data_IF_034746886686
#
_entry.id   IF_034746886686
#
_cell.length_a   1.000
_cell.length_b   1.000
_cell.length_c   1.000
_cell.angle_alpha   90.00
_cell.angle_beta   90.00
_cell.angle_gamma   90.00
#
_symmetry.space_group_name_H-M   'P 1'
#
loop_
_entity.id
_entity.type
_entity.pdbx_description
1 polymer ?
#
# COMPACT_ATOMS: atom_id res chain seq x y z
N UNK A 1 33.30 1.88 -36.20
CA UNK A 1 32.56 0.85 -35.64
C UNK A 1 32.46 1.16 -34.41
N UNK A 2 31.30 1.96 -33.30
CA UNK A 2 31.35 3.10 -32.02
C UNK A 2 31.63 1.78 -30.90
N UNK A 3 32.36 2.46 -30.05
CA UNK A 3 32.09 1.24 -28.55
C UNK A 3 30.58 1.03 -28.06
N UNK A 4 29.61 2.25 -28.31
CA UNK A 4 28.33 1.70 -27.69
C UNK A 4 27.60 0.82 -28.22
N UNK A 5 28.00 -0.07 -29.34
CA UNK A 5 27.39 -0.91 -30.17
C UNK A 5 27.64 -2.20 -29.10
N UNK A 6 29.19 -2.70 -28.95
CA UNK A 6 29.71 -3.26 -28.34
C UNK A 6 29.10 -3.49 -26.94
N UNK A 7 28.83 -2.64 -26.07
CA UNK A 7 28.36 -2.43 -24.57
C UNK A 7 27.31 -3.17 -24.95
N UNK A 8 26.59 -2.78 -26.16
CA UNK A 8 24.96 -3.25 -25.80
C UNK A 8 24.43 -4.80 -26.34
N UNK A 9 25.72 -5.32 -27.36
CA UNK A 9 25.55 -6.96 -27.52
C UNK A 9 26.13 -7.53 -26.43
N UNK A 10 26.87 -7.08 -25.23
CA UNK A 10 27.33 -7.58 -24.01
C UNK A 10 26.19 -7.45 -23.05
N UNK A 11 25.69 -6.56 -23.21
CA UNK A 11 24.70 -6.40 -22.15
C UNK A 11 23.31 -7.74 -22.38
N UNK A 12 22.92 -8.24 -23.83
CA UNK A 12 21.72 -9.08 -24.10
C UNK A 12 22.42 -10.28 -23.94
N UNK A 13 23.89 -10.74 -23.87
CA UNK A 13 24.61 -12.09 -23.98
C UNK A 13 24.34 -11.98 -22.57
N UNK A 14 24.91 -11.28 -21.85
CA UNK A 14 24.50 -11.81 -19.92
C UNK A 14 22.60 -12.10 -19.82
N UNK A 15 22.20 -11.21 -20.06
CA UNK A 15 20.96 -11.64 -19.83
C UNK A 15 20.02 -13.00 -20.35
N UNK A 16 20.39 -13.27 -21.75
CA UNK A 16 20.38 -14.54 -21.87
C UNK A 16 20.90 -15.61 -21.32
N UNK A 17 22.20 -15.50 -20.65
CA UNK A 17 23.17 -16.40 -20.28
C UNK A 17 22.52 -16.42 -18.70
N UNK A 18 21.86 -15.67 -18.14
CA UNK A 18 21.28 -15.29 -16.51
C UNK A 18 19.79 -16.03 -16.73
N UNK A 19 19.22 -16.20 -17.68
CA UNK A 19 18.14 -16.82 -17.91
C UNK A 19 18.46 -18.12 -18.30
N UNK A 20 19.14 -18.92 -18.26
CA UNK A 20 18.99 -19.99 -18.77
C UNK A 20 19.86 -20.87 -17.60
N UNK A 21 20.64 -19.61 -16.73
CA UNK A 21 20.97 -20.57 -15.06
C UNK A 21 19.53 -20.02 -14.09
N UNK A 22 18.89 -18.78 -14.62
CA UNK A 22 17.39 -19.37 -13.99
C UNK A 22 16.84 -20.33 -14.37
N UNK A 23 16.51 -21.14 -15.44
CA UNK A 23 16.08 -22.42 -15.46
C UNK A 23 16.28 -23.38 -15.31
N UNK A 24 17.76 -23.79 -15.38
CA UNK A 24 18.61 -24.63 -14.43
C UNK A 24 18.55 -24.47 -12.76
N UNK A 25 17.92 -23.43 -12.23
CA UNK A 25 17.77 -23.22 -10.81
C UNK A 25 16.44 -23.49 -10.38
N UNK A 26 15.88 -23.14 -11.40
CA UNK A 26 14.10 -23.24 -11.08
C UNK A 26 14.25 -25.07 -11.37
N UNK A 27 14.56 -25.86 -12.58
CA UNK A 27 14.56 -27.24 -12.77
C UNK A 27 15.43 -28.32 -11.75
N UNK A 28 16.49 -27.81 -11.09
CA UNK A 28 16.94 -28.09 -9.95
C UNK A 28 16.37 -28.19 -8.50
N UNK A 29 15.37 -27.39 -8.20
CA UNK A 29 14.97 -26.87 -7.05
C UNK A 29 13.38 -27.42 -6.98
N UNK A 30 12.35 -27.48 -8.94
CA UNK A 30 11.76 -28.31 -9.01
C UNK A 30 10.34 -27.41 -8.73
N UNK A 31 10.57 -25.84 -8.69
CA UNK A 31 9.43 -24.96 -8.58
C UNK A 31 8.87 -24.50 -10.15
N UNK A 32 7.56 -23.76 -9.81
CA UNK A 32 6.93 -23.34 -10.71
C UNK A 32 6.77 -22.05 -11.44
N UNK A 33 7.68 -21.23 -10.05
CA UNK A 33 7.59 -19.92 -10.35
C UNK A 33 8.89 -19.45 -10.33
N UNK A 34 9.50 -18.40 -11.11
CA UNK A 34 11.05 -17.82 -10.56
C UNK A 34 10.86 -17.02 -9.54
N UNK A 35 9.71 -16.69 -8.96
CA UNK A 35 9.71 -15.72 -7.26
C UNK A 35 10.04 -16.97 -6.51
N UNK A 36 9.51 -18.12 -6.72
CA UNK A 36 10.09 -19.18 -5.64
C UNK A 36 11.68 -19.39 -5.50
N UNK A 37 12.79 -18.91 -6.48
CA UNK A 37 13.66 -19.11 -6.02
C UNK A 37 14.23 -17.83 -5.54
N UNK A 38 13.74 -16.89 -4.67
CA UNK A 38 13.42 -16.57 -3.67
C UNK A 38 13.91 -16.43 -2.27
N UNK A 39 13.63 -17.41 -2.01
CA UNK A 39 13.13 -18.54 -0.77
C UNK A 39 14.68 -19.70 -0.58
N UNK A 40 15.61 -19.12 -1.72
CA UNK A 40 16.75 -20.13 -1.64
C UNK A 40 18.05 -19.36 -1.28
N UNK A 41 17.81 -17.93 -1.79
CA UNK A 41 18.87 -17.24 -1.75
C UNK A 41 18.88 -16.06 -0.28
N UNK A 42 19.74 -16.47 0.34
CA UNK A 42 20.05 -15.74 1.87
C UNK A 42 20.53 -14.71 1.43
N UNK A 43 19.52 -13.26 2.42
CA UNK A 43 20.41 -12.31 2.63
C UNK A 43 21.29 -11.76 3.48
N UNK A 44 22.07 -10.70 3.57
CA UNK A 44 22.64 -10.40 4.86
C UNK A 44 21.79 -9.68 5.86
N UNK A 45 20.65 -9.19 5.48
CA UNK A 45 19.89 -8.35 6.30
C UNK A 45 19.15 -9.45 7.31
N UNK A 46 19.07 -10.81 7.26
CA UNK A 46 18.44 -12.16 7.77
C UNK A 46 17.23 -12.12 6.51
N UNK A 47 17.02 -13.44 6.73
CA UNK A 47 15.76 -13.82 5.79
C UNK A 47 16.55 -14.10 4.11
N UNK A 48 15.37 -14.70 3.50
CA UNK A 48 15.41 -15.07 1.95
C UNK A 48 15.03 -13.57 1.25
N UNK A 49 15.86 -13.63 -0.30
CA UNK A 49 15.67 -12.24 -1.11
C UNK A 49 14.13 -11.99 -1.17
N UNK A 50 14.35 -10.54 -1.10
CA UNK A 50 11.90 -10.57 -1.85
C UNK A 50 12.54 -11.03 -3.28
N UNK A 51 11.12 -11.00 -3.51
CA UNK A 51 10.72 -10.67 -4.98
C UNK A 51 10.99 -9.41 -5.77
N UNK A 52 10.70 -8.16 -5.44
CA UNK A 52 10.84 -7.12 -5.96
C UNK A 52 12.46 -7.20 -5.84
N UNK A 53 13.50 -7.27 -4.78
CA UNK A 53 14.80 -7.58 -4.83
C UNK A 53 15.25 -8.12 -6.27
N UNK A 54 14.84 -9.61 -6.20
CA UNK A 54 14.85 -10.83 -7.26
C UNK A 54 14.88 -9.68 -8.59
N UNK A 55 13.62 -9.23 -9.15
CA UNK A 55 13.10 -8.13 -10.67
C UNK A 55 14.41 -6.76 -10.48
N UNK A 56 14.52 -6.33 -9.38
CA UNK A 56 15.50 -5.22 -9.50
C UNK A 56 17.01 -5.58 -9.66
N UNK A 57 17.51 -6.76 -8.99
CA UNK A 57 19.10 -7.55 -9.17
C UNK A 57 18.67 -7.88 -10.63
N UNK A 58 17.88 -8.59 -11.65
CA UNK A 58 17.77 -9.04 -13.04
C UNK A 58 18.06 -7.69 -13.99
N UNK A 59 17.68 -6.68 -13.49
CA UNK A 59 17.49 -5.07 -14.18
C UNK A 59 18.92 -4.39 -13.97
N UNK A 60 19.66 -4.34 -12.88
CA UNK A 60 20.43 -3.55 -12.00
C UNK A 60 22.15 -4.05 -12.29
N UNK A 61 21.89 -5.26 -11.49
CA UNK A 61 22.85 -5.70 -11.35
C UNK A 61 22.74 -7.36 -11.90
N UNK A 62 22.70 -7.69 -13.16
CA UNK A 62 22.68 -9.43 -13.41
C UNK A 62 23.99 -10.02 -13.33
N UNK A 63 25.01 -9.88 -13.57
CA UNK A 63 26.04 -10.55 -12.93
C UNK A 63 26.09 -11.16 -11.48
N UNK A 64 25.80 -10.49 -10.66
CA UNK A 64 26.05 -10.46 -8.89
C UNK A 64 24.77 -11.41 -8.69
N UNK A 65 23.22 -11.25 -9.54
CA UNK A 65 22.49 -12.47 -9.51
C UNK A 65 22.90 -13.72 -9.86
N UNK A 66 23.59 -13.68 -11.01
CA UNK A 66 24.54 -14.94 -11.19
C UNK A 66 24.69 -15.49 -10.62
N UNK A 67 26.18 -14.82 -9.93
CA UNK A 67 26.67 -15.40 -9.28
C UNK A 67 25.98 -15.57 -7.76
N UNK A 68 25.33 -15.40 -7.15
CA UNK A 68 24.27 -15.76 -6.44
C UNK A 68 23.23 -17.35 -6.19
N UNK A 69 22.90 -17.06 -7.67
CA UNK A 69 22.12 -18.21 -8.11
C UNK A 69 23.21 -19.43 -7.90
N UNK A 70 24.61 -19.46 -8.75
CA UNK A 70 25.25 -20.67 -8.93
C UNK A 70 25.78 -20.87 -7.68
N UNK A 71 25.92 -20.07 -6.53
CA UNK A 71 26.74 -20.28 -5.29
C UNK A 71 25.55 -21.14 -4.56
N UNK A 72 24.09 -20.29 -4.04
CA UNK A 72 23.38 -21.11 -3.14
C UNK A 72 22.31 -22.51 -3.96
N UNK A 73 22.29 -22.33 -5.24
CA UNK A 73 21.34 -23.17 -5.86
C UNK A 73 21.99 -24.27 -6.75
N UNK A 74 23.11 -23.62 -7.19
CA UNK A 74 23.26 -24.60 -8.71
C UNK A 74 24.62 -25.62 -8.36
N UNK A 75 25.43 -24.91 -7.23
CA UNK A 75 26.57 -25.89 -6.81
C UNK A 75 26.05 -26.34 -5.23
N UNK A 76 25.18 -26.27 -4.72
CA UNK A 76 24.88 -27.19 -3.35
C UNK A 76 23.90 -28.30 -3.63
N UNK A 77 24.15 -29.29 -3.48
CA UNK A 77 23.47 -30.84 -3.38
C UNK A 77 21.64 -31.09 -3.22
N UNK A 78 21.62 -30.15 -2.01
CA UNK A 78 20.48 -30.16 -1.46
C UNK A 78 20.11 -28.41 -1.31
N UNK A 79 19.90 -27.46 -1.83
CA UNK A 79 19.46 -26.12 -1.31
C UNK A 79 18.31 -26.22 -0.67
N UNK A 80 18.57 -25.34 0.53
CA UNK A 80 17.47 -25.07 1.80
C UNK A 80 17.14 -24.09 1.80
N UNK A 81 15.72 -24.13 1.92
CA UNK A 81 14.88 -22.91 1.80
C UNK A 81 15.29 -21.88 3.38
N UNK A 82 15.78 -20.90 2.98
CA UNK A 82 16.14 -19.73 4.21
C UNK A 82 14.75 -19.73 4.32
N UNK A 83 14.84 -19.72 6.25
CA UNK A 83 13.60 -19.13 7.10
C UNK A 83 13.75 -17.68 6.92
N UNK A 84 12.11 -17.22 6.81
CA UNK A 84 12.24 -15.58 6.83
C UNK A 84 12.27 -14.94 8.12
N UNK A 85 13.28 -13.93 7.77
CA UNK A 85 13.28 -13.43 9.33
C UNK A 85 12.24 -12.92 9.97
N UNK A 86 12.94 -13.38 11.36
CA UNK A 86 12.00 -12.89 12.36
C UNK A 86 11.34 -11.35 12.61
N UNK A 87 10.14 -11.43 12.00
CA UNK A 87 9.49 -10.14 12.35
C UNK A 87 10.12 -9.72 14.02
N UNK A 88 10.07 -8.62 14.42
CA UNK A 88 10.80 -8.06 15.56
C UNK A 88 9.42 -8.29 16.54
N UNK A 89 9.69 -8.51 17.29
CA UNK A 89 8.83 -8.26 18.42
C UNK A 89 7.81 -7.46 18.46
N UNK A 90 6.48 -7.24 18.13
CA UNK A 90 6.04 -6.37 17.85
C UNK A 90 5.41 -5.59 18.80
N UNK A 91 6.32 -5.30 19.46
CA UNK A 91 7.11 -4.90 20.98
C UNK A 91 5.68 -3.82 21.33
N UNK A 92 4.93 -4.22 22.44
CA UNK A 92 4.11 -3.39 23.42
C UNK A 92 3.53 -2.19 23.64
N UNK A 93 3.10 -1.55 22.09
CA UNK A 93 2.36 -0.35 22.13
C UNK A 93 1.42 -0.23 21.86
N UNK A 94 1.03 -1.41 22.20
CA UNK A 94 -0.54 -1.25 22.83
C UNK A 94 -0.14 -0.07 23.60
N UNK A 95 -0.38 1.11 23.44
CA UNK A 95 -0.92 2.59 24.39
C UNK A 95 -2.23 1.82 25.15
N UNK A 96 -1.69 1.12 26.41
CA UNK A 96 -2.71 1.19 27.58
C UNK A 96 -3.88 1.96 27.76
N UNK A 97 -3.64 3.29 27.67
CA UNK A 97 -4.79 3.89 27.58
C UNK A 97 -5.65 4.50 26.64
N UNK A 98 -5.33 4.00 25.19
CA UNK A 98 -6.71 3.82 24.42
C UNK A 98 -7.38 3.04 24.47
N UNK A 99 -8.46 3.80 24.54
CA UNK A 99 -9.73 3.57 24.57
C UNK A 99 -10.22 2.65 23.34
N UNK A 100 -10.48 1.91 22.55
CA UNK A 100 -11.33 1.04 21.74
C UNK A 100 -12.62 1.31 22.24
N UNK A 101 -13.46 2.27 21.40
CA UNK A 101 -15.81 1.91 21.61
C UNK A 101 -15.42 1.41 19.84
N UNK A 102 -16.52 0.84 20.30
CA UNK A 102 -17.58 -0.32 19.52
C UNK A 102 -18.34 1.16 18.71
N UNK A 103 -18.83 0.34 17.47
CA UNK A 103 -19.22 1.05 16.75
C UNK A 103 -20.85 1.95 17.47
N UNK A 104 -21.82 0.63 17.84
CA UNK A 104 -22.57 1.08 19.20
C UNK A 104 -22.53 2.03 20.17
N UNK A 105 -21.03 1.72 20.49
CA UNK A 105 -20.77 3.29 21.53
C UNK A 105 -20.37 4.38 21.03
N UNK A 106 -19.85 4.41 19.55
CA UNK A 106 -19.79 6.05 19.08
C UNK A 106 -21.04 6.76 19.21
N UNK A 107 -21.90 5.77 18.39
CA UNK A 107 -23.46 6.28 18.04
C UNK A 107 -24.09 6.59 19.34
N UNK A 108 -23.85 5.75 20.59
CA UNK A 108 -24.81 5.96 22.13
C UNK A 108 -23.76 7.70 22.43
N UNK A 109 -23.20 7.83 22.10
CA UNK A 109 -22.43 8.80 22.49
C UNK A 109 -21.99 10.26 21.93
N UNK A 110 -22.30 9.99 20.73
CA UNK A 110 -22.96 10.92 19.87
C UNK A 110 -24.35 11.46 19.69
N UNK A 111 -25.27 10.37 20.41
CA UNK A 111 -26.70 10.86 20.97
C UNK A 111 -26.66 11.75 21.81
N UNK A 112 -25.54 11.33 23.03
CA UNK A 112 -25.69 11.77 24.43
C UNK A 112 -25.04 13.44 24.42
N UNK A 113 -23.91 13.86 22.97
CA UNK A 113 -23.41 14.77 22.66
C UNK A 113 -24.29 15.87 22.22
N UNK A 114 -25.00 15.05 21.29
CA UNK A 114 -26.61 16.21 20.63
C UNK A 114 -27.44 16.29 21.96
N UNK A 115 -27.74 16.07 22.90
CA UNK A 115 -28.74 16.15 23.88
C UNK A 115 -27.98 17.21 24.83
N UNK A 116 -26.68 16.95 24.70
CA UNK A 116 -25.75 17.71 25.90
C UNK A 116 -25.36 19.12 25.02
N UNK A 117 -25.62 19.21 23.54
CA UNK A 117 -25.44 20.31 22.80
C UNK A 117 -23.77 20.62 22.88
N UNK A 118 -23.18 19.74 23.15
CA UNK A 118 -21.41 19.57 22.98
C UNK A 118 -21.23 19.46 21.43
N UNK A 119 -20.86 20.89 20.62
CA UNK A 119 -20.59 20.53 19.13
C UNK A 119 -19.49 20.25 19.46
N UNK A 120 -18.45 20.37 19.84
CA UNK A 120 -16.86 19.84 19.77
C UNK A 120 -17.05 18.50 19.49
N UNK A 121 -17.79 17.64 20.41
CA UNK A 121 -17.78 16.67 20.41
C UNK A 121 -18.76 15.55 19.06
N UNK A 122 -19.59 16.35 18.94
CA UNK A 122 -20.41 16.24 17.47
C UNK A 122 -20.13 16.48 16.26
N UNK A 123 -19.00 17.26 16.45
CA UNK A 123 -18.19 17.38 15.04
C UNK A 123 -17.12 16.32 14.85
N UNK A 124 -16.49 16.02 15.98
CA UNK A 124 -14.82 14.91 16.13
C UNK A 124 -16.00 13.26 15.70
N UNK A 125 -17.27 13.58 16.69
CA UNK A 125 -17.86 11.87 16.78
C UNK A 125 -18.63 11.55 14.88
N UNK A 126 -19.57 12.82 14.60
CA UNK A 126 -20.13 12.96 13.16
C UNK A 126 -19.40 11.88 12.00
N UNK A 127 -20.64 11.10 11.85
CA UNK A 127 -19.77 10.09 10.29
C UNK A 127 -19.76 10.99 9.23
N UNK A 128 -17.96 11.39 8.96
CA UNK A 128 -17.36 12.07 7.90
C UNK A 128 -17.90 11.19 6.54
N UNK A 129 -18.65 11.19 6.39
CA UNK A 129 -19.11 10.58 4.27
C UNK A 129 -18.68 11.59 3.71
N UNK A 130 -18.49 11.06 2.36
CA UNK A 130 -17.91 11.69 1.23
C UNK A 130 -19.11 12.60 0.80
N UNK A 131 -19.32 13.62 0.20
CA UNK A 131 -20.65 14.42 -0.67
C UNK A 131 -21.08 13.42 -1.85
N UNK A 132 -20.49 12.16 -2.35
CA UNK A 132 -20.97 11.20 -3.07
C UNK A 132 -21.43 10.63 -2.56
N UNK A 133 -21.08 9.62 -1.37
CA UNK A 133 -22.02 9.35 -0.46
C UNK A 133 -23.55 9.45 -0.02
N UNK A 134 -23.04 10.38 0.59
CA UNK A 134 -24.52 11.27 1.00
C UNK A 134 -25.24 11.63 -0.05
N UNK A 135 -25.09 11.58 -1.37
CA UNK A 135 -25.89 11.86 -2.68
C UNK A 135 -26.49 10.27 -3.20
N UNK A 136 -25.64 8.94 -2.85
CA UNK A 136 -26.11 8.03 -3.24
C UNK A 136 -27.31 7.25 -2.14
N UNK A 137 -26.70 7.55 -1.15
CA UNK A 137 -27.98 7.22 0.24
C UNK A 137 -29.01 7.82 0.24
N UNK A 138 -28.83 9.32 0.10
CA UNK A 138 -30.23 10.06 -0.25
C UNK A 138 -31.05 9.89 -1.91
N UNK A 139 -30.34 9.31 -2.69
CA UNK A 139 -31.51 8.93 -3.52
C UNK A 139 -32.18 7.52 -3.16
N UNK A 140 -31.21 6.97 -2.42
CA UNK A 140 -31.69 5.77 -2.44
C UNK A 140 -32.98 5.91 -0.67
N UNK A 141 -32.81 6.55 -0.25
CA UNK A 141 -33.69 7.26 1.21
C UNK A 141 -34.85 7.67 0.39
N UNK A 142 -34.99 8.17 -0.64
CA UNK A 142 -36.18 8.64 -1.61
C UNK A 142 -36.64 7.23 -2.05
N UNK A 143 -35.87 6.68 -2.70
CA UNK A 143 -36.59 5.64 -3.32
C UNK A 143 -37.21 4.55 -2.60
N UNK A 144 -37.04 4.76 -1.45
CA UNK A 144 -37.68 3.68 0.51
C UNK A 144 -38.66 4.41 0.37
N UNK A 145 -38.75 5.77 0.32
CA UNK A 145 -39.91 6.77 0.80
C UNK A 145 -39.80 7.12 2.28
N UNK A 146 -38.50 7.07 2.70
CA UNK A 146 -38.00 7.27 3.86
C UNK A 146 -37.01 8.56 4.23
N UNK A 147 -37.67 9.48 4.94
CA UNK A 147 -37.31 10.85 5.26
C UNK A 147 -35.75 10.47 6.71
N UNK A 148 -34.77 10.78 6.24
CA UNK A 148 -33.84 10.99 7.32
C UNK A 148 -33.14 12.26 7.22
N UNK A 149 -33.85 12.85 8.27
CA UNK A 149 -33.18 14.24 8.42
C UNK A 149 -31.74 14.45 8.66
N UNK A 150 -31.04 13.32 9.30
CA UNK A 150 -29.63 13.22 9.95
C UNK A 150 -28.72 13.18 8.40
N UNK A 151 -29.54 12.41 7.57
CA UNK A 151 -28.58 12.73 6.44
C UNK A 151 -29.02 13.79 5.24
N UNK A 152 -29.85 14.23 5.24
CA UNK A 152 -30.08 15.52 5.25
C UNK A 152 -29.26 16.81 5.46
N UNK A 153 -29.04 16.47 6.49
CA UNK A 153 -28.45 18.03 7.39
C UNK A 153 -26.63 17.76 6.51
N UNK A 154 -26.53 16.18 7.32
CA UNK A 154 -24.79 16.20 6.75
C UNK A 154 -24.43 16.42 5.25
N UNK A 155 -25.35 15.96 4.16
CA UNK A 155 -25.59 16.54 2.87
C UNK A 155 -25.42 18.05 2.51
N UNK A 156 -26.32 18.70 3.40
CA UNK A 156 -26.22 20.63 3.78
C UNK A 156 -24.74 20.85 3.82
N UNK A 157 -24.60 20.43 4.89
CA UNK A 157 -22.82 20.33 5.54
C UNK A 157 -21.83 20.09 4.47
N UNK A 158 -21.87 18.93 3.75
CA UNK A 158 -20.78 18.66 3.03
C UNK A 158 -20.56 19.88 1.95
N UNK A 159 -22.12 20.02 1.44
CA UNK A 159 -21.90 20.81 0.20
C UNK A 159 -21.19 22.52 0.69
N UNK A 160 -21.78 23.00 1.67
CA UNK A 160 -21.16 23.83 2.28
C UNK A 160 -19.83 23.77 2.13
N UNK A 161 -19.54 23.20 3.42
CA UNK A 161 -17.89 23.03 3.16
C UNK A 161 -17.11 22.71 1.99
N UNK A 162 -17.88 22.32 0.96
CA UNK A 162 -16.90 22.15 -0.38
C UNK A 162 -17.23 23.38 -0.88
N UNK A 163 -18.04 24.25 -0.90
CA UNK A 163 -18.50 25.20 -2.15
C UNK A 163 -17.57 26.57 -0.76
N UNK A 164 -17.03 26.88 0.78
CA UNK A 164 -16.42 27.35 1.39
C UNK A 164 -15.04 26.78 0.66
N UNK A 165 -14.69 25.45 0.69
CA UNK A 165 -13.52 25.53 0.23
C UNK A 165 -13.26 26.12 -1.54
N UNK A 166 -13.98 25.80 -2.37
CA UNK A 166 -13.78 26.72 -3.56
C UNK A 166 -13.96 27.64 -3.54
N UNK A 167 -14.66 28.68 -2.96
CA UNK A 167 -14.59 30.01 -2.52
C UNK A 167 -13.67 30.55 -2.35
N UNK A 168 -12.71 29.78 -1.08
CA UNK A 168 -11.27 30.09 -0.45
C UNK A 168 -9.92 29.68 -1.28
N UNK A 169 -10.03 28.54 -2.50
CA UNK A 169 -9.37 28.81 -3.34
C UNK A 169 -9.17 30.00 -4.43
N UNK A 170 -10.41 29.98 -4.77
CA UNK A 170 -10.28 31.24 -5.70
C UNK A 170 -10.05 32.38 -5.38
N UNK A 171 -10.08 32.93 -4.29
CA UNK A 171 -9.31 33.93 -3.35
C UNK A 171 -8.00 34.11 -3.01
N UNK A 172 -7.49 32.56 -2.77
CA UNK A 172 -5.94 32.48 -2.88
C UNK A 172 -5.37 32.86 -4.35
N UNK A 173 -5.91 32.11 -5.32
CA UNK A 173 -5.93 32.74 -6.51
C UNK A 173 -5.48 33.51 -6.94
N UNK A 174 -6.70 34.65 -7.15
CA UNK A 174 -6.65 36.20 -7.24
C UNK A 174 -5.30 36.92 -6.32
N UNK A 175 -5.34 36.17 -5.18
CA UNK A 175 -3.97 36.88 -4.65
C UNK A 175 -2.80 36.83 -5.22
N UNK A 176 -2.68 35.42 -5.44
CA UNK A 176 -1.28 34.51 -6.10
C UNK A 176 -1.21 35.85 -7.67
N UNK A 177 -2.11 36.10 -8.12
CA UNK A 177 -1.74 36.90 -9.31
C UNK A 177 -1.72 38.04 -9.20
N UNK A 178 -1.86 38.93 -8.19
CA UNK A 178 -1.37 40.03 -8.12
C UNK A 178 0.06 40.24 -7.46
N UNK A 179 1.12 39.56 -7.89
CA UNK A 179 2.57 39.69 -7.63
C UNK A 179 3.15 39.87 -9.02
#
# INVERSE_FOLDING_TARGET
>A
MSQNDQESIHKQKNIKDLEEILSKAIKKIGVRKENDLCKYIPMTSGGYMHHFTLRKMKKKNPSELSSMIKKFIINISRPMAVAPKPRAARGSRKRRDQLTFTKWQLERMLNIARLAGDKDIISILSPKKSLASYKRELIQSIRQNKVDQELWNGYVESVNNQNAFASSESLAEMLSNKK
#
